data_IF_993505057933
#
_entry.id   IF_993505057933
#
_cell.length_a   1.000
_cell.length_b   1.000
_cell.length_c   1.000
_cell.angle_alpha   90.00
_cell.angle_beta   90.00
_cell.angle_gamma   90.00
#
_symmetry.space_group_name_H-M   'P 1'
#
loop_
_entity.id
_entity.type
_entity.pdbx_description
1 polymer ?
#
# COMPACT_ATOMS: atom_id res chain seq x y z
N UNK A 1 -13.92 -3.40 -8.18
CA UNK A 1 -14.20 -4.71 -7.82
C UNK A 1 -15.02 -5.09 -6.78
N UNK A 2 -15.89 -6.25 -6.15
CA UNK A 2 -16.57 -6.23 -4.66
C UNK A 2 -15.92 -6.39 -3.73
N UNK A 3 -14.29 -5.79 -3.49
CA UNK A 3 -13.70 -6.09 -2.09
C UNK A 3 -13.54 -4.16 -1.90
N UNK A 4 -13.68 -3.52 -3.33
CA UNK A 4 -13.40 -2.18 -3.07
C UNK A 4 -14.71 -1.71 -2.57
N UNK A 5 -16.02 -2.09 -3.26
CA UNK A 5 -17.32 -2.02 -2.59
C UNK A 5 -17.30 -2.21 -1.32
N UNK A 6 -16.87 -3.33 -0.64
CA UNK A 6 -17.16 -4.02 0.69
C UNK A 6 -15.77 -2.58 2.00
N UNK A 7 -14.87 -2.44 1.55
CA UNK A 7 -13.67 -0.99 2.07
C UNK A 7 -14.27 0.47 1.62
N UNK A 8 -15.29 0.39 0.75
CA UNK A 8 -16.01 1.94 0.40
C UNK A 8 -17.18 1.71 1.69
N UNK A 9 -17.53 0.78 1.70
CA UNK A 9 -19.32 0.81 2.72
C UNK A 9 -18.17 0.82 4.54
N UNK A 10 -17.52 0.01 4.55
CA UNK A 10 -16.36 0.37 5.55
C UNK A 10 -15.95 1.72 6.06
N UNK A 11 -15.50 1.99 5.09
CA UNK A 11 -15.26 3.68 5.53
C UNK A 11 -15.88 4.39 6.33
N UNK A 12 -17.46 4.22 5.10
CA UNK A 12 -18.72 5.17 5.27
C UNK A 12 -19.34 4.86 6.54
N UNK A 13 -19.39 3.83 7.15
CA UNK A 13 -19.84 3.13 8.02
C UNK A 13 -18.89 3.41 9.23
N UNK A 14 -17.58 3.27 9.15
CA UNK A 14 -16.53 3.51 10.15
C UNK A 14 -16.76 5.25 10.74
N UNK A 15 -17.20 6.16 10.05
CA UNK A 15 -17.05 7.95 10.29
C UNK A 15 -16.09 8.61 9.52
N UNK A 16 -15.47 8.07 8.56
CA UNK A 16 -14.15 7.94 8.07
C UNK A 16 -14.37 8.87 6.47
N UNK A 17 -13.65 10.28 7.01
CA UNK A 17 -13.79 11.23 5.59
C UNK A 17 -12.20 10.77 4.87
N UNK A 18 -12.72 10.08 3.84
CA UNK A 18 -11.35 10.01 3.08
C UNK A 18 -11.53 11.08 2.01
N UNK A 19 -10.66 11.74 2.24
CA UNK A 19 -10.05 12.93 0.98
C UNK A 19 -9.26 12.38 0.04
N UNK A 20 -9.49 12.26 -1.36
CA UNK A 20 -8.19 11.70 -2.35
C UNK A 20 -7.99 12.91 -3.34
N UNK A 21 -6.92 12.86 -3.54
CA UNK A 21 -6.18 14.02 -4.57
C UNK A 21 -5.57 12.79 -5.99
N UNK A 22 -5.45 13.45 -7.29
CA UNK A 22 -4.14 12.82 -8.36
C UNK A 22 -4.58 11.50 -8.45
N UNK A 23 -6.26 11.05 -8.83
CA UNK A 23 -6.03 9.78 -9.17
C UNK A 23 -5.86 9.29 -10.34
N UNK A 24 -5.84 10.98 -10.99
CA UNK A 24 -5.67 11.01 -12.25
C UNK A 24 -4.24 10.45 -13.08
N UNK A 25 -3.44 10.93 -11.62
CA UNK A 25 -1.79 10.20 -11.70
C UNK A 25 -1.31 8.54 -11.98
N UNK A 26 -2.68 8.42 -11.27
CA UNK A 26 -1.79 6.53 -11.63
C UNK A 26 -2.61 5.91 -12.93
N UNK A 27 -1.24 5.41 -13.14
CA UNK A 27 -1.16 4.92 -14.76
C UNK A 27 -2.59 4.09 -15.48
N UNK A 28 -2.91 4.28 -16.39
CA UNK A 28 -3.71 3.53 -17.10
C UNK A 28 -3.70 2.32 -17.89
N UNK A 29 -2.20 2.02 -17.79
CA UNK A 29 -1.71 0.78 -18.15
C UNK A 29 -0.95 -0.05 -16.90
N UNK A 30 -1.30 -1.30 -16.65
CA UNK A 30 -0.65 -1.66 -15.44
C UNK A 30 0.92 -2.12 -15.88
N UNK A 31 1.46 -2.83 -14.13
CA UNK A 31 2.76 -2.71 -14.44
C UNK A 31 3.62 -1.09 -14.14
N UNK A 32 3.15 -0.98 -12.68
CA UNK A 32 4.23 0.38 -11.61
C UNK A 32 3.31 -0.29 -10.76
N UNK A 33 4.41 0.66 -9.57
CA UNK A 33 5.04 0.51 -8.20
C UNK A 33 4.41 1.43 -7.60
N UNK A 34 3.51 1.55 -6.63
CA UNK A 34 3.34 2.14 -5.44
C UNK A 34 4.20 2.54 -4.87
N UNK A 35 4.84 3.62 -3.81
CA UNK A 35 5.00 3.47 -2.65
C UNK A 35 4.91 4.80 -1.89
N UNK A 36 4.62 4.52 -0.99
CA UNK A 36 3.62 5.13 0.14
C UNK A 36 4.26 5.05 1.43
N UNK A 37 4.04 6.23 2.31
CA UNK A 37 4.54 6.70 3.46
C UNK A 37 3.64 5.21 4.97
N UNK A 38 4.34 5.34 5.58
CA UNK A 38 3.18 4.30 6.28
C UNK A 38 3.40 4.72 7.87
N UNK A 39 1.90 4.74 8.54
CA UNK A 39 1.36 5.81 9.73
C UNK A 39 0.79 4.82 10.22
N UNK A 40 -0.39 3.82 9.82
CA UNK A 40 -1.05 3.11 10.68
C UNK A 40 -1.77 2.29 9.87
N UNK A 41 -2.27 1.00 10.88
CA UNK A 41 -2.80 -0.28 9.71
C UNK A 41 -4.04 -0.07 9.20
N UNK A 42 -4.48 0.84 8.36
CA UNK A 42 -5.38 1.38 8.04
C UNK A 42 -5.32 2.07 6.20
N UNK A 43 -3.98 1.96 5.96
CA UNK A 43 -2.93 2.60 4.26
C UNK A 43 -3.24 1.77 3.88
N UNK A 44 -3.10 0.51 3.94
CA UNK A 44 -3.38 -0.35 2.41
C UNK A 44 -4.79 -0.75 2.61
N UNK A 45 -5.80 -0.34 3.25
CA UNK A 45 -7.23 -0.24 3.17
C UNK A 45 -7.88 0.85 2.10
N UNK A 46 -7.04 1.78 2.55
CA UNK A 46 -7.35 3.39 2.09
C UNK A 46 -6.98 2.90 0.62
N UNK A 47 -5.65 2.87 0.64
CA UNK A 47 -5.22 2.55 -0.87
C UNK A 47 -6.49 1.74 -1.47
N UNK A 48 -6.41 0.17 -1.16
CA UNK A 48 -7.34 -0.38 -1.90
C UNK A 48 -8.47 0.47 -2.14
N UNK A 49 -9.20 1.12 -1.59
CA UNK A 49 -10.80 1.44 -1.37
C UNK A 49 -10.40 2.60 -2.59
N UNK A 50 -9.25 2.96 -2.46
CA UNK A 50 -9.64 4.20 -3.60
C UNK A 50 -9.18 3.77 -4.95
N UNK A 51 -7.72 3.01 -5.33
CA UNK A 51 -7.51 2.55 -6.60
C UNK A 51 -8.66 1.83 -7.05
N UNK A 52 -8.60 1.79 -8.50
CA UNK A 52 -9.50 0.76 -9.10
C UNK A 52 -8.62 -0.37 -9.83
N UNK A 53 -7.18 0.23 -9.60
CA UNK A 53 -6.05 -0.27 -10.31
C UNK A 53 -5.84 -2.40 -9.54
N UNK A 54 -5.95 -3.58 -10.25
CA UNK A 54 -5.67 -4.85 -9.61
C UNK A 54 -4.60 -4.30 -8.93
N UNK A 55 -4.19 -4.39 -7.44
CA UNK A 55 -3.11 -4.09 -6.91
C UNK A 55 -2.78 -5.32 -5.80
N UNK A 56 -1.43 -5.85 -5.83
CA UNK A 56 -1.12 -6.36 -4.70
C UNK A 56 0.04 -5.64 -3.77
N UNK A 57 0.07 -5.92 -2.47
CA UNK A 57 0.87 -5.55 -1.92
C UNK A 57 2.23 -6.46 -1.17
N UNK A 58 3.35 -5.73 -0.70
CA UNK A 58 4.21 -6.59 0.18
C UNK A 58 3.78 -6.08 1.65
N UNK A 59 3.30 -7.23 2.57
CA UNK A 59 2.73 -7.30 4.01
C UNK A 59 3.91 -7.87 4.63
N UNK A 60 4.06 -7.52 5.46
CA UNK A 60 4.67 -8.03 7.16
C UNK A 60 4.42 -9.37 6.95
N UNK A 61 4.95 -10.64 7.36
CA UNK A 61 4.72 -11.98 7.18
C UNK A 61 4.01 -12.47 8.58
N UNK A 62 3.65 -11.87 9.59
CA UNK A 62 2.85 -11.84 11.01
C UNK A 62 1.33 -11.36 10.77
N UNK A 63 1.58 -10.62 9.61
CA UNK A 63 0.33 -9.94 9.08
C UNK A 63 -0.91 -11.51 8.59
N UNK A 64 0.40 -12.05 7.24
CA UNK A 64 -0.28 -13.11 6.23
C UNK A 64 -0.60 -14.35 7.30
N UNK A 65 -0.45 -14.47 8.90
CA UNK A 65 -0.82 -15.79 9.51
C UNK A 65 -2.34 -15.43 9.92
N UNK A 66 -2.91 -13.79 10.10
CA UNK A 66 -4.03 -13.98 10.12
C UNK A 66 -5.15 -14.11 8.93
N UNK A 67 -6.00 -15.25 9.51
CA UNK A 67 -7.10 -16.07 8.67
C UNK A 67 -7.90 -14.84 7.31
N UNK A 68 -8.16 -13.50 7.81
CA UNK A 68 -8.85 -12.72 7.05
C UNK A 68 -7.97 -12.24 5.98
N UNK A 69 -6.87 -11.86 6.66
CA UNK A 69 -5.86 -11.04 5.82
C UNK A 69 -5.30 -12.24 5.10
N UNK A 70 -4.89 -13.28 5.35
CA UNK A 70 -4.44 -14.43 4.33
C UNK A 70 -5.24 -14.68 3.32
N UNK A 71 -6.46 -14.85 3.29
CA UNK A 71 -7.47 -14.67 2.31
C UNK A 71 -7.14 -13.44 1.16
N UNK A 72 -7.31 -12.19 2.12
CA UNK A 72 -7.10 -11.46 1.12
C UNK A 72 -5.83 -11.03 0.26
N UNK A 73 -4.65 -10.98 0.92
CA UNK A 73 -3.48 -11.27 0.41
C UNK A 73 -3.17 -12.67 -0.77
N UNK A 74 -3.83 -13.37 -0.51
CA UNK A 74 -4.45 -14.46 -1.97
C UNK A 74 -4.35 -14.17 -3.11
N UNK A 75 -6.21 -13.59 -2.31
CA UNK A 75 -7.20 -13.19 -3.46
C UNK A 75 -6.08 -11.81 -4.21
N UNK A 76 -5.61 -10.72 -3.87
CA UNK A 76 -5.10 -9.40 -3.83
C UNK A 76 -3.32 -10.26 -4.64
N UNK A 77 -2.75 -11.56 -4.77
CA UNK A 77 -1.61 -11.83 -4.72
C UNK A 77 -0.41 -11.00 -4.14
N UNK A 78 -0.68 -10.27 -2.72
CA UNK A 78 0.27 -9.90 -1.84
C UNK A 78 1.02 -10.76 -1.64
N UNK A 79 2.32 -10.34 -1.40
CA UNK A 79 3.13 -11.37 -0.39
C UNK A 79 3.83 -10.94 0.95
N UNK A 80 4.31 -11.80 1.53
CA UNK A 80 4.85 -12.01 2.52
C UNK A 80 5.81 -11.63 2.70
N UNK A 81 6.39 -10.55 3.94
CA UNK A 81 8.46 -10.75 3.52
C UNK A 81 8.44 -10.76 5.03
N UNK A 82 9.49 -11.59 5.11
CA UNK A 82 9.99 -11.56 6.74
C UNK A 82 11.64 -10.29 6.25
N UNK A 83 11.36 -9.48 7.30
CA UNK A 83 12.34 -8.48 6.84
C UNK A 83 13.65 -8.96 7.77
N UNK A 84 13.71 -9.83 8.71
CA UNK A 84 15.28 -10.57 9.38
C UNK A 84 15.59 -11.90 8.20
N UNK A 85 15.33 -12.32 7.57
CA UNK A 85 15.42 -12.88 6.22
C UNK A 85 15.84 -12.25 4.94
N UNK A 86 16.86 -11.87 4.77
CA UNK A 86 17.36 -11.15 3.55
C UNK A 86 17.48 -12.48 2.20
N UNK A 87 17.25 -13.57 2.68
CA UNK A 87 17.17 -14.07 1.55
C UNK A 87 15.02 -14.41 0.88
N UNK A 88 14.95 -14.76 1.83
CA UNK A 88 13.14 -14.36 1.95
C UNK A 88 12.97 -13.47 0.81
N UNK A 89 13.35 -12.10 2.05
CA UNK A 89 13.35 -10.47 1.26
C UNK A 89 13.67 -10.78 -0.28
N UNK A 90 14.78 -11.18 -0.84
CA UNK A 90 14.92 -10.86 -1.92
C UNK A 90 14.49 -12.02 -2.88
N UNK A 91 14.07 -13.05 -2.50
CA UNK A 91 12.94 -14.00 -3.04
C UNK A 91 11.66 -12.82 -3.38
N UNK A 92 11.07 -12.47 -2.36
CA UNK A 92 9.93 -11.63 -2.41
C UNK A 92 9.92 -10.51 -3.60
N UNK A 93 10.78 -10.00 -3.57
CA UNK A 93 11.40 -8.14 -4.51
C UNK A 93 11.20 -9.00 -5.82
N UNK A 94 11.80 -10.01 -6.42
CA UNK A 94 12.36 -10.71 -7.27
C UNK A 94 10.87 -11.47 -7.49
N UNK A 95 9.87 -11.75 -6.98
CA UNK A 95 8.29 -12.40 -7.27
C UNK A 95 7.66 -11.19 -7.76
N UNK A 96 7.65 -9.80 -6.88
CA UNK A 96 6.98 -8.60 -7.45
C UNK A 96 7.09 -8.24 -8.10
N UNK A 97 8.87 -8.36 -8.46
CA UNK A 97 8.97 -7.84 -10.10
C UNK A 97 8.74 -8.48 -11.02
N UNK A 98 8.61 -9.69 -11.05
CA UNK A 98 7.85 -10.75 -12.35
C UNK A 98 6.66 -10.71 -12.76
N UNK A 99 5.95 -10.33 -11.77
CA UNK A 99 4.36 -9.94 -11.60
C UNK A 99 4.44 -8.07 -12.04
N UNK A 100 4.87 -7.38 -11.68
CA UNK A 100 4.92 -6.26 -12.23
C UNK A 100 5.44 -5.87 -13.82
N UNK A 101 6.02 -6.60 -14.28
CA UNK A 101 6.84 -7.18 -15.33
C UNK A 101 5.24 -7.64 -16.15
N UNK A 102 4.59 -8.45 -15.99
CA UNK A 102 3.05 -8.86 -16.18
C UNK A 102 1.95 -8.01 -16.19
N UNK A 103 2.52 -6.87 -15.80
CA UNK A 103 1.07 -5.58 -16.02
C UNK A 103 0.70 -5.99 -14.84
N UNK A 104 1.05 -6.17 -13.18
CA UNK A 104 0.40 -5.71 -12.05
C UNK A 104 0.73 -4.82 -11.10
N UNK A 105 0.02 -4.07 -10.67
CA UNK A 105 0.58 -3.17 -9.80
C UNK A 105 0.65 -3.55 -8.28
N UNK A 106 2.00 -3.11 -7.67
CA UNK A 106 2.25 -3.60 -6.50
C UNK A 106 2.06 -1.98 -5.22
N UNK A 107 1.84 -1.96 -4.36
CA UNK A 107 2.39 -1.63 -2.73
C UNK A 107 3.24 -1.77 -2.34
N UNK A 108 4.21 -0.71 -2.09
CA UNK A 108 5.18 -0.87 -1.12
C UNK A 108 5.69 0.37 -0.21
N UNK A 109 5.78 0.16 1.14
CA UNK A 109 5.97 0.81 2.48
C UNK A 109 6.96 0.78 2.31
N UNK A 110 8.13 1.78 2.02
CA UNK A 110 9.76 1.93 2.28
C UNK A 110 10.15 1.94 3.25
N UNK A 111 9.49 2.55 4.30
CA UNK A 111 9.89 2.89 5.59
C UNK A 111 10.04 1.28 6.19
N UNK A 112 9.48 0.77 5.75
CA UNK A 112 9.39 -0.83 6.41
C UNK A 112 8.34 -1.11 7.62
N UNK A 113 8.18 -0.20 8.59
CA UNK A 113 7.23 -0.49 9.65
C UNK A 113 6.89 1.13 9.62
N UNK A 114 5.57 1.68 10.83
CA UNK A 114 4.22 2.25 10.63
C UNK A 114 5.86 2.89 10.91
N UNK A 115 5.57 4.84 11.35
CA UNK A 115 6.44 5.92 11.60
C UNK A 115 6.21 5.78 13.42
N UNK A 116 4.74 5.38 13.70
CA UNK A 116 4.38 6.04 15.03
C UNK A 116 4.11 7.46 15.63
N UNK A 117 4.91 8.09 14.58
CA UNK A 117 5.11 10.04 15.15
C UNK A 117 3.96 10.78 14.07
N UNK A 118 3.11 10.25 14.52
CA UNK A 118 1.82 10.77 13.96
C UNK A 118 1.79 11.12 11.52
N UNK A 119 2.30 12.44 11.62
CA UNK A 119 2.49 12.80 10.17
C UNK A 119 4.23 12.66 9.68
N UNK A 120 4.94 12.47 10.75
CA UNK A 120 6.61 12.44 10.26
C UNK A 120 6.52 11.01 9.65
N UNK A 121 7.05 10.84 8.39
CA UNK A 121 8.12 10.29 8.04
C UNK A 121 9.40 9.47 8.42
N UNK A 122 9.50 8.27 8.58
CA UNK A 122 10.69 7.63 8.58
C UNK A 122 11.82 7.33 7.64
N UNK A 123 13.38 7.07 7.19
CA UNK A 123 13.69 6.87 6.62
C UNK A 123 13.65 5.79 5.67
N UNK A 124 13.70 5.91 4.32
CA UNK A 124 12.95 5.07 3.30
C UNK A 124 14.40 3.81 2.69
N UNK A 125 13.98 2.60 3.20
CA UNK A 125 15.43 1.65 3.16
C UNK A 125 15.38 1.45 1.40
N UNK A 126 16.39 1.87 0.88
CA UNK A 126 16.73 1.95 -0.81
C UNK A 126 16.67 0.32 -1.31
N UNK A 127 16.94 -0.85 -0.87
CA UNK A 127 15.99 -2.18 -1.14
C UNK A 127 15.14 -2.20 -1.98
N UNK A 128 13.62 -1.24 -1.18
CA UNK A 128 12.48 -1.30 -1.42
C UNK A 128 12.03 -0.52 -2.40
N UNK A 129 12.73 0.27 -3.27
CA UNK A 129 13.01 0.38 -4.72
C UNK A 129 13.63 -0.68 -5.94
N UNK A 130 13.93 -1.76 -5.57
CA UNK A 130 14.54 -2.51 -5.95
C UNK A 130 13.61 -3.24 -7.32
N UNK A 131 12.19 -3.33 -6.78
CA UNK A 131 11.10 -3.92 -7.94
C UNK A 131 10.98 -2.91 -8.76
N UNK A 132 10.94 -1.51 -8.79
CA UNK A 132 10.83 -0.45 -9.64
C UNK A 132 11.89 -0.71 -10.78
N UNK A 133 12.88 -0.57 -10.09
CA UNK A 133 14.24 -0.08 -11.31
C UNK A 133 14.64 -1.66 -11.79
N UNK A 134 13.88 -2.91 -11.04
CA UNK A 134 14.62 -4.35 -12.21
C UNK A 134 13.42 -4.47 -13.17
N UNK A 135 12.02 -4.20 -13.17
CA UNK A 135 11.08 -4.40 -13.66
C UNK A 135 11.14 -3.05 -14.81
N UNK A 136 12.40 -1.55 -14.08
CA UNK A 136 11.89 -0.96 -15.41
C UNK A 136 10.22 -0.03 -15.53
N UNK A 137 9.80 -0.01 -14.45
CA UNK A 137 8.48 0.21 -14.67
C UNK A 137 8.00 1.68 -13.81
N UNK A 138 7.02 2.58 -14.03
CA UNK A 138 6.57 4.06 -13.42
C UNK A 138 6.59 3.83 -12.07
N UNK A 139 6.81 5.12 -11.21
CA UNK A 139 6.18 4.75 -10.26
C UNK A 139 5.62 5.64 -9.36
N UNK A 140 4.61 5.34 -9.09
CA UNK A 140 3.30 6.50 -8.17
C UNK A 140 3.79 6.58 -6.45
N UNK A 141 4.68 7.65 -6.28
CA UNK A 141 4.53 7.89 -4.98
C UNK A 141 3.18 8.27 -4.35
N UNK A 142 2.66 7.81 -3.24
CA UNK A 142 1.44 7.99 -2.45
C UNK A 142 1.87 8.72 -0.68
N UNK A 143 0.89 10.16 -1.02
CA UNK A 143 1.32 10.50 0.31
C UNK A 143 0.17 10.09 1.42
N UNK A 144 -0.13 9.59 2.55
CA UNK A 144 -1.02 9.47 3.65
C UNK A 144 -0.89 10.40 4.60
N UNK A 145 -1.89 10.82 4.96
CA UNK A 145 -2.08 11.78 6.01
C UNK A 145 -2.69 11.77 7.05
N UNK A 146 -2.68 11.20 7.98
CA UNK A 146 -4.06 11.68 9.70
C UNK A 146 -4.59 10.01 9.30
N UNK A 147 -3.60 8.80 8.68
CA UNK A 147 -4.28 8.32 8.42
C UNK A 147 -3.97 6.92 9.55
N UNK A 148 -3.31 7.04 10.98
CA UNK A 148 -2.77 6.67 11.90
C UNK A 148 -4.02 7.08 12.98
N UNK A 149 -5.02 8.02 12.92
CA UNK A 149 -6.26 8.33 13.59
C UNK A 149 -7.36 7.71 13.50
N UNK A 150 -6.89 6.18 12.20
CA UNK A 150 -8.56 5.67 11.72
C UNK A 150 -8.82 4.63 13.05
N UNK A 151 -7.33 4.20 13.31
CA UNK A 151 -7.68 3.05 14.28
C UNK A 151 -6.27 2.73 15.45
N UNK A 152 -5.93 4.10 15.54
CA UNK A 152 -4.67 3.82 16.80
C UNK A 152 -4.97 4.90 17.50
N UNK A 153 -5.57 5.93 17.35
CA UNK A 153 -6.21 6.59 18.16
C UNK A 153 -8.27 6.16 18.66
N UNK A 154 -8.26 5.90 19.85
CA UNK A 154 -9.54 5.61 20.54
C UNK A 154 -10.42 6.59 20.41
N UNK A 155 -11.03 6.74 19.37
CA UNK A 155 -12.58 7.37 19.97
C UNK A 155 -13.51 7.59 18.60
N UNK A 156 -14.90 7.82 18.97
CA UNK A 156 -15.79 8.12 18.44
C UNK A 156 -16.20 9.15 17.04
N UNK A 157 -15.18 9.92 17.36
CA UNK A 157 -14.83 11.15 16.30
C UNK A 157 -14.95 11.10 14.76
N UNK A 158 -15.37 11.62 14.22
CA UNK A 158 -15.26 11.52 12.60
C UNK A 158 -13.47 11.57 12.69
N UNK A 159 -13.57 11.15 11.62
CA UNK A 159 -11.59 11.15 11.08
C UNK A 159 -11.12 11.26 9.88
N UNK A 160 -10.90 12.57 9.33
CA UNK A 160 -10.41 13.00 8.06
C UNK A 160 -8.93 12.11 7.79
N UNK A 161 -8.96 11.36 6.62
CA UNK A 161 -7.85 10.92 6.10
C UNK A 161 -7.72 11.45 4.83
N UNK A 162 -6.20 11.99 4.60
CA UNK A 162 -6.00 12.31 3.31
C UNK A 162 -5.06 11.46 2.35
N UNK A 163 -5.38 11.39 1.44
CA UNK A 163 -4.49 10.11 0.41
C UNK A 163 -4.66 11.49 -0.73
N UNK A 164 -3.03 11.28 -1.21
CA UNK A 164 -2.36 12.00 -2.15
C UNK A 164 -1.67 11.11 -3.26
N UNK A 165 -2.22 10.96 -4.74
CA UNK A 165 -1.52 10.29 -5.75
C UNK A 165 -0.18 11.33 -6.53
N UNK A 166 0.62 11.05 -5.81
CA UNK A 166 1.77 11.87 -6.84
C UNK A 166 1.82 11.75 -8.22
N UNK A 167 2.41 13.14 -8.88
CA UNK A 167 2.76 12.60 -10.18
C UNK A 167 4.06 11.52 -10.17
N UNK A 168 3.21 10.54 -11.24
CA UNK A 168 4.48 9.95 -11.83
C UNK A 168 5.45 10.05 -12.23
N UNK A 169 7.00 9.13 -11.56
CA UNK A 169 7.88 9.11 -11.56
C UNK A 169 8.15 8.02 -12.83
N UNK A 170 8.36 8.56 -14.37
CA UNK A 170 9.13 7.38 -15.16
C UNK A 170 10.61 6.78 -15.35
N UNK A 171 10.38 5.72 -15.56
CA UNK A 171 11.59 5.17 -15.17
C UNK A 171 12.86 5.33 -16.40
#
# INVERSE_FOLDING_TARGET
>A
GHIQHILRLAIKGGNIDLKITGLENIPAENGFMMYANHQGMFDVLAIAASCDAPMGAVLKKELYDIPFLHQIAVCTKSFAMDREDVRQSLTVIQQVTEEVKQGRAYLIFPEGTRSRKGNEMLEFHGGSFRCATKSKCPVVPVALVDSYKVLDEKGSKPVTLQLHYLAPIPY
#
